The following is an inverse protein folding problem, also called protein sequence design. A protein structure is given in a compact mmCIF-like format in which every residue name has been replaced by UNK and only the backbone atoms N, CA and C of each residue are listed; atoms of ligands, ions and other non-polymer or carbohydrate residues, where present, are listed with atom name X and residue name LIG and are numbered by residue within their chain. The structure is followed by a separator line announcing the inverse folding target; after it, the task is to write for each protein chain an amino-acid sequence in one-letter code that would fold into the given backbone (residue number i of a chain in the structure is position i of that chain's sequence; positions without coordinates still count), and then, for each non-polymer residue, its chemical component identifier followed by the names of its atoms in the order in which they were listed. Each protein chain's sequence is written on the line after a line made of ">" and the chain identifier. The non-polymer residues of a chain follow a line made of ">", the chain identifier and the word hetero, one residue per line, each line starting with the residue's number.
data_IF_102447222844
#
_entry.id   IF_102447222844
#
_cell.length_a   1.000
_cell.length_b   1.000
_cell.length_c   1.000
_cell.angle_alpha   90.00
_cell.angle_beta   90.00
_cell.angle_gamma   90.00
#
_symmetry.space_group_name_H-M   'P 1'
#
loop_
_entity.id
_entity.type
_entity.pdbx_description
1 polymer ?
#
# COMPACT_ATOMS: atom_id res chain seq x y z
N UNK A 1 14.24 -5.74 -18.73
CA UNK A 1 13.50 -6.17 -18.84
C UNK A 1 13.24 -7.19 -18.09
N UNK A 2 12.36 -7.56 -17.40
CA UNK A 2 12.14 -8.80 -16.31
C UNK A 2 11.58 -9.83 -16.92
N UNK A 3 12.52 -11.16 -17.16
CA UNK A 3 12.02 -12.32 -18.21
C UNK A 3 10.69 -12.89 -18.01
N UNK A 4 10.26 -12.98 -16.79
CA UNK A 4 8.78 -13.38 -16.57
C UNK A 4 7.50 -12.66 -17.11
N UNK A 5 7.68 -11.68 -17.57
CA UNK A 5 6.90 -10.69 -18.68
C UNK A 5 6.18 -11.32 -19.79
N UNK A 6 7.08 -12.31 -20.16
CA UNK A 6 6.82 -12.87 -21.28
C UNK A 6 5.59 -13.71 -21.50
N UNK A 7 4.74 -13.88 -20.66
CA UNK A 7 3.87 -14.86 -20.59
C UNK A 7 2.08 -14.41 -20.15
N UNK A 8 1.40 -14.53 -20.88
CA UNK A 8 -0.08 -14.35 -20.68
C UNK A 8 -0.82 -12.82 -20.70
N UNK A 9 -1.86 -13.50 -20.95
CA UNK A 9 -3.08 -11.45 -21.25
C UNK A 9 -3.98 -11.60 -20.35
N UNK A 10 -5.21 -10.44 -20.53
CA UNK A 10 -5.89 -9.86 -19.73
C UNK A 10 -7.14 -10.23 -20.20
N UNK A 11 -7.92 -9.61 -19.34
CA UNK A 11 -9.75 -10.03 -19.84
C UNK A 11 -10.08 -8.69 -19.62
N UNK A 12 -10.84 -8.62 -20.76
CA UNK A 12 -11.97 -7.27 -21.33
C UNK A 12 -13.64 -7.31 -20.65
N UNK A 13 -13.99 -6.37 -20.27
CA UNK A 13 -15.06 -5.97 -19.26
C UNK A 13 -16.12 -5.27 -20.40
N UNK A 14 -17.22 -5.63 -21.11
CA UNK A 14 -18.17 -4.97 -21.85
C UNK A 14 -19.03 -3.89 -21.49
N UNK A 15 -19.37 -3.05 -22.29
CA UNK A 15 -20.15 -1.79 -21.40
C UNK A 15 -21.60 -1.83 -21.98
N UNK A 16 -22.23 -2.60 -21.48
CA UNK A 16 -24.02 -1.79 -21.78
C UNK A 16 -24.74 -0.93 -20.87
N UNK A 17 -25.90 -0.10 -21.08
CA UNK A 17 -26.58 0.75 -20.59
C UNK A 17 -27.30 0.24 -19.33
N UNK A 18 -26.57 -0.02 -18.12
CA UNK A 18 -27.97 -0.69 -16.91
C UNK A 18 -28.87 0.16 -16.64
N UNK A 19 -29.87 -0.98 -16.95
CA UNK A 19 -31.46 -0.35 -16.34
C UNK A 19 -31.20 -0.45 -14.72
N UNK A 20 -32.32 1.01 -13.89
CA UNK A 20 -31.78 0.74 -12.43
C UNK A 20 -33.15 0.58 -11.89
N UNK A 21 -32.81 -0.23 -10.94
CA UNK A 21 -34.35 -0.81 -10.22
C UNK A 21 -34.21 -0.56 -9.10
N UNK A 22 -35.29 -0.55 -8.17
CA UNK A 22 -35.51 -0.43 -6.71
C UNK A 22 -34.56 -1.38 -6.06
N UNK A 23 -33.82 -1.28 -5.16
CA UNK A 23 -33.35 -2.27 -4.50
C UNK A 23 -33.74 -3.07 -3.09
N UNK A 24 -34.95 -2.48 -3.17
CA UNK A 24 -36.02 -3.01 -1.96
C UNK A 24 -37.20 -3.05 -2.52
N UNK A 25 -37.58 -2.78 -3.53
CA UNK A 25 -39.11 -3.68 -4.68
C UNK A 25 -38.93 -4.06 -5.83
N UNK A 26 -37.75 -3.62 -6.29
CA UNK A 26 -37.07 -4.20 -7.70
C UNK A 26 -38.26 -3.11 -8.99
N UNK A 27 -38.36 -2.58 -8.82
CA UNK A 27 -39.24 -1.92 -9.96
C UNK A 27 -38.41 -0.70 -10.61
N UNK A 28 -38.81 -0.75 -11.80
CA UNK A 28 -37.86 -0.17 -12.85
C UNK A 28 -38.29 1.29 -12.27
N UNK A 29 -36.98 1.76 -12.53
CA UNK A 29 -36.48 3.70 -12.17
C UNK A 29 -36.80 4.18 -13.23
N UNK A 30 -37.72 5.24 -13.70
CA UNK A 30 -37.87 5.84 -14.57
C UNK A 30 -36.88 6.36 -15.34
N UNK A 31 -35.99 6.74 -14.36
CA UNK A 31 -34.34 7.26 -15.51
C UNK A 31 -33.43 7.05 -14.45
N UNK A 32 -32.04 6.61 -14.66
CA UNK A 32 -30.99 6.17 -14.00
C UNK A 32 -30.41 7.20 -12.42
N UNK A 33 -30.80 6.95 -11.43
CA UNK A 33 -30.49 7.92 -10.17
C UNK A 33 -29.05 8.81 -10.12
N UNK A 34 -29.34 9.84 -10.34
CA UNK A 34 -27.39 10.33 -9.79
C UNK A 34 -27.12 10.79 -8.53
N UNK A 35 -28.39 10.74 -7.53
CA UNK A 35 -28.15 10.99 -6.01
C UNK A 35 -28.91 9.99 -5.35
N UNK A 36 -28.96 10.67 -3.73
CA UNK A 36 -29.32 9.28 -2.74
C UNK A 36 -31.08 10.19 -3.33
N UNK A 37 -31.96 9.09 -3.44
CA UNK A 37 -33.13 9.52 -3.39
C UNK A 37 -34.55 8.55 -2.19
N UNK A 38 -35.65 8.74 -2.55
CA UNK A 38 -36.90 7.69 -2.71
C UNK A 38 -37.70 6.94 -3.41
N UNK A 39 -38.08 6.01 -3.76
CA UNK A 39 -38.32 5.24 -4.34
C UNK A 39 -40.11 5.81 -4.54
N UNK A 40 -40.44 5.76 -5.84
CA UNK A 40 -41.73 6.42 -5.93
C UNK A 40 -42.74 5.34 -5.15
N UNK A 41 -42.41 4.21 -5.82
CA UNK A 41 -43.51 3.15 -5.46
C UNK A 41 -43.44 2.59 -3.74
N UNK A 42 -42.04 2.56 -3.30
CA UNK A 42 -42.23 1.53 -1.40
C UNK A 42 -41.82 3.00 -0.57
N UNK A 43 -41.03 3.87 -0.82
CA UNK A 43 -41.17 5.18 -0.73
C UNK A 43 -39.72 5.31 0.26
N UNK A 44 -39.12 4.10 0.19
CA UNK A 44 -38.00 3.70 0.89
C UNK A 44 -36.70 4.18 0.03
N UNK A 45 -35.45 5.29 0.98
CA UNK A 45 -34.47 5.44 0.46
C UNK A 45 -33.28 4.37 -0.01
N UNK A 46 -32.88 5.40 -1.04
CA UNK A 46 -31.38 4.23 -1.77
C UNK A 46 -30.30 4.84 -2.16
N UNK A 47 -29.64 4.50 -1.70
CA UNK A 47 -27.81 5.18 -1.61
C UNK A 47 -27.48 4.73 -3.35
N UNK A 48 -26.68 5.76 -4.37
CA UNK A 48 -26.30 5.89 -5.70
C UNK A 48 -24.60 5.73 -5.00
N UNK A 49 -23.57 4.77 -5.82
CA UNK A 49 -22.50 4.89 -6.07
C UNK A 49 -22.28 4.57 -6.97
N UNK A 50 -20.78 4.81 -7.81
CA UNK A 50 -19.76 4.71 -8.41
C UNK A 50 -19.15 3.10 -8.22
N UNK A 51 -19.16 1.91 -9.16
CA UNK A 51 -18.57 1.18 -8.79
C UNK A 51 -17.17 1.56 -9.41
N UNK A 52 -16.20 1.53 -8.03
CA UNK A 52 -14.62 1.38 -8.06
C UNK A 52 -14.11 0.83 -9.53
N UNK A 53 -13.98 -0.73 -9.73
CA UNK A 53 -13.53 -1.14 -11.22
C UNK A 53 -14.23 -0.81 -12.14
N UNK A 54 -15.54 -1.19 -12.58
CA UNK A 54 -16.49 -1.04 -13.83
C UNK A 54 -16.47 0.42 -14.15
N UNK A 55 -16.73 1.54 -12.91
CA UNK A 55 -17.24 2.79 -13.33
C UNK A 55 -18.96 2.92 -13.19
N UNK A 56 -19.57 2.01 -13.60
CA UNK A 56 -20.82 1.71 -13.62
C UNK A 56 -21.76 2.17 -12.47
N UNK A 57 -22.58 3.03 -12.62
CA UNK A 57 -23.83 3.46 -11.50
C UNK A 57 -24.37 2.58 -10.72
N UNK A 58 -24.31 2.33 -9.34
CA UNK A 58 -24.86 0.76 -8.52
C UNK A 58 -25.94 2.09 -7.79
N UNK A 59 -27.38 1.39 -7.71
CA UNK A 59 -28.47 1.62 -6.98
C UNK A 59 -28.07 0.62 -5.61
N UNK A 60 -28.03 0.72 -3.89
CA UNK A 60 -27.72 -0.08 -3.07
C UNK A 60 -28.68 0.46 -1.97
N UNK A 61 -29.38 -0.42 -1.43
CA UNK A 61 -29.43 -0.05 0.10
C UNK A 61 -28.37 0.68 0.82
N UNK A 62 -28.86 1.58 2.26
CA UNK A 62 -28.04 1.76 2.92
C UNK A 62 -27.20 0.93 3.34
N UNK A 63 -27.43 -0.52 3.86
CA UNK A 63 -26.84 -1.34 4.82
C UNK A 63 -25.58 -2.31 3.27
N UNK A 64 -26.13 -1.98 1.69
CA UNK A 64 -24.95 -2.68 0.93
C UNK A 64 -24.03 -1.33 0.56
N UNK A 65 -24.73 -0.20 0.43
CA UNK A 65 -23.47 0.97 0.33
C UNK A 65 -22.80 1.06 1.78
N UNK A 66 -22.50 0.81 2.55
CA UNK A 66 -21.77 1.09 3.93
C UNK A 66 -20.65 -0.19 3.62
N UNK A 67 -21.75 -1.66 3.07
CA UNK A 67 -20.43 -2.60 2.87
C UNK A 67 -19.57 -2.51 1.96
N UNK A 68 -20.32 -1.62 0.54
CA UNK A 68 -19.55 -1.00 -0.67
C UNK A 68 -18.40 -0.49 -0.14
N UNK A 69 -18.82 0.39 0.38
CA UNK A 69 -17.74 1.97 0.91
C UNK A 69 -16.37 1.08 1.71
N UNK A 70 -16.70 -0.07 2.16
CA UNK A 70 -15.82 -0.45 3.49
C UNK A 70 -14.73 -1.52 1.98
N UNK A 71 -16.02 -2.20 1.38
CA UNK A 71 -14.93 -3.29 0.01
C UNK A 71 -13.87 -2.30 -0.68
N UNK A 72 -14.46 -1.04 -1.49
CA UNK A 72 -13.74 0.08 -2.03
C UNK A 72 -12.66 0.66 -1.71
N UNK A 73 -12.73 1.31 0.29
CA UNK A 73 -11.79 1.59 0.79
C UNK A 73 -10.58 0.52 1.06
N UNK A 74 -10.77 -0.74 1.30
CA UNK A 74 -10.12 -1.88 0.80
C UNK A 74 -9.37 -2.28 -0.65
N UNK A 75 -10.45 -2.17 -1.57
CA UNK A 75 -9.72 -1.92 -3.13
C UNK A 75 -8.26 -1.00 -2.95
N UNK A 76 -8.61 0.23 -3.02
CA UNK A 76 -8.23 1.19 -2.98
C UNK A 76 -6.44 1.24 -1.98
N UNK A 77 -6.99 0.89 -0.68
CA UNK A 77 -5.56 0.73 0.12
C UNK A 77 -4.77 -0.15 -0.50
N UNK A 78 -5.16 -1.40 -1.07
CA UNK A 78 -4.77 -2.35 -1.74
C UNK A 78 -3.66 -2.35 -2.79
N UNK A 79 -4.46 -1.47 -3.74
CA UNK A 79 -4.21 -0.66 -5.04
C UNK A 79 -2.91 -0.08 -5.07
N UNK A 80 -3.22 0.77 -3.55
CA UNK A 80 -1.57 1.27 -3.50
C UNK A 80 -0.74 1.00 -3.41
N UNK A 81 -0.22 0.05 -2.75
CA UNK A 81 0.63 -0.86 -3.31
C UNK A 81 1.37 -1.11 -4.31
N UNK A 82 0.25 -1.72 -5.94
CA UNK A 82 0.64 -1.63 -6.46
C UNK A 82 1.36 -0.21 -7.07
N UNK A 83 0.45 0.63 -6.98
CA UNK A 83 0.65 1.96 -7.84
C UNK A 83 2.21 2.64 -7.17
N UNK A 84 2.48 2.10 -5.75
CA UNK A 84 4.03 2.62 -5.24
C UNK A 84 4.92 1.99 -6.08
N UNK A 85 4.73 0.68 -6.09
CA UNK A 85 5.44 -0.33 -6.65
C UNK A 85 5.48 0.29 -8.60
N UNK A 86 4.87 0.89 -9.02
CA UNK A 86 4.71 1.37 -10.34
C UNK A 86 6.31 1.73 -11.06
N UNK A 87 6.82 3.08 -9.78
CA UNK A 87 7.98 3.55 -10.09
C UNK A 87 9.06 2.99 -10.38
N UNK A 88 9.13 1.97 -9.77
CA UNK A 88 9.98 1.09 -9.31
C UNK A 88 10.00 -0.16 -10.81
N UNK A 89 9.21 -0.29 -11.28
CA UNK A 89 8.67 -1.22 -12.47
C UNK A 89 9.50 -1.23 -13.14
N UNK A 90 9.17 0.31 -13.81
CA UNK A 90 10.11 0.97 -15.12
C UNK A 90 8.91 0.39 -16.57
N UNK A 91 7.95 0.16 -16.07
CA UNK A 91 7.07 -0.55 -17.34
C UNK A 91 5.99 -0.25 -17.53
N UNK A 92 5.07 0.14 -18.52
CA UNK A 92 3.89 0.95 -18.87
C UNK A 92 2.42 0.55 -18.15
N UNK A 93 1.77 1.00 -18.09
CA UNK A 93 0.51 0.97 -17.24
C UNK A 93 -0.01 -0.29 -17.68
N UNK A 94 -0.04 -0.71 -18.88
CA UNK A 94 -0.79 -2.11 -19.28
C UNK A 94 0.77 -3.36 -19.17
N UNK A 95 1.28 -3.17 -18.80
CA UNK A 95 2.27 -4.04 -18.75
C UNK A 95 2.48 -4.57 -16.85
N UNK A 96 2.38 -3.61 -16.12
CA UNK A 96 1.74 -3.67 -15.00
C UNK A 96 0.40 -4.67 -14.89
N UNK A 97 -0.58 -3.89 -15.54
CA UNK A 97 -2.26 -4.71 -15.36
C UNK A 97 -2.01 -6.21 -15.35
N UNK A 98 -1.09 -6.78 -16.36
CA UNK A 98 -0.54 -8.16 -17.08
C UNK A 98 -0.19 -8.73 -15.92
N UNK A 99 0.81 -8.44 -15.20
CA UNK A 99 1.64 -8.66 -14.31
C UNK A 99 0.70 -8.86 -12.94
N UNK A 100 -0.47 -7.77 -12.84
CA UNK A 100 -1.43 -8.04 -11.38
C UNK A 100 -2.33 -9.44 -12.17
N UNK A 101 -2.49 -9.58 -12.83
CA UNK A 101 -3.67 -10.86 -13.46
C UNK A 101 -3.15 -11.89 -13.28
N UNK A 102 -1.82 -11.85 -14.07
CA UNK A 102 -0.75 -13.40 -13.81
C UNK A 102 -0.49 -13.76 -12.70
N UNK A 103 -0.55 -13.42 -11.79
CA UNK A 103 0.06 -13.38 -10.31
C UNK A 103 -0.99 -13.37 -9.70
N UNK A 104 -2.14 -12.91 -9.67
CA UNK A 104 -3.54 -13.37 -9.30
C UNK A 104 -4.24 -14.81 -9.49
N UNK A 105 -3.81 -14.91 -10.63
CA UNK A 105 -4.81 -16.60 -11.45
C UNK A 105 -3.69 -17.24 -10.63
N UNK A 106 -2.04 -17.54 -10.55
CA UNK A 106 -1.45 -18.15 -10.07
C UNK A 106 -1.88 -18.63 -8.58
N UNK A 107 -2.05 -17.47 -8.29
CA UNK A 107 -2.85 -17.33 -6.21
C UNK A 107 -3.85 -17.72 -5.90
N UNK A 108 -4.79 -17.77 -6.74
CA UNK A 108 -5.90 -18.13 -6.87
C UNK A 108 -5.99 -19.61 -7.02
N UNK A 109 -5.15 -20.25 -8.23
CA UNK A 109 -5.26 -21.76 -8.38
C UNK A 109 -4.09 -22.51 -6.76
N UNK A 110 -3.75 -21.61 -6.58
CA UNK A 110 -2.76 -22.00 -4.99
C UNK A 110 -3.79 -21.97 -3.74
N UNK A 111 -4.30 -21.06 -3.63
CA UNK A 111 -5.35 -20.69 -2.31
C UNK A 111 -6.23 -21.79 -2.76
N UNK A 112 -7.11 -21.79 -3.55
CA UNK A 112 -8.52 -23.20 -3.95
C UNK A 112 -9.50 -21.49 -3.87
N UNK A 113 -9.10 -20.23 -3.99
CA UNK A 113 -10.02 -19.14 -4.01
C UNK A 113 -9.81 -17.93 -4.70
N UNK A 114 -10.59 -16.95 -4.86
CA UNK A 114 -9.74 -15.61 -5.92
C UNK A 114 -9.28 -15.17 -4.87
N UNK A 115 -7.67 -14.68 -5.28
CA UNK A 115 -6.77 -14.20 -4.52
C UNK A 115 -7.22 -12.64 -4.00
N UNK A 116 -6.92 -12.04 -2.75
CA UNK A 116 -7.12 -10.82 -2.55
C UNK A 116 -6.30 -9.77 -3.12
N UNK A 117 -6.53 -8.77 -3.65
CA UNK A 117 -5.72 -7.68 -4.62
C UNK A 117 -4.14 -7.68 -3.79
N UNK A 118 -4.32 -6.93 -2.17
CA UNK A 118 -3.29 -6.81 -1.28
C UNK A 118 -2.39 -8.50 -1.15
N UNK A 119 -2.43 -9.62 -1.22
CA UNK A 119 -1.89 -10.63 -1.90
C UNK A 119 -0.82 -10.60 -3.11
N UNK A 120 -1.91 -10.16 -3.98
CA UNK A 120 -1.11 -10.43 -5.12
C UNK A 120 0.01 -9.28 -5.60
N UNK A 121 -0.49 -7.87 -4.90
CA UNK A 121 0.69 -6.67 -4.54
C UNK A 121 1.84 -7.25 -4.05
N UNK A 122 1.85 -7.84 -2.90
CA UNK A 122 2.28 -8.23 -2.01
C UNK A 122 3.59 -9.46 -2.66
N UNK A 123 3.00 -10.49 -3.13
CA UNK A 123 3.59 -11.51 -4.42
C UNK A 123 5.02 -10.46 -5.05
N UNK A 124 3.97 -9.70 -5.73
CA UNK A 124 5.18 -8.68 -6.78
C UNK A 124 6.23 -8.30 -6.04
N UNK A 125 5.77 -7.33 -5.03
CA UNK A 125 6.73 -6.76 -4.53
C UNK A 125 7.92 -7.54 -3.95
N UNK A 126 7.63 -8.79 -3.39
CA UNK A 126 8.44 -10.10 -3.34
C UNK A 126 9.38 -10.40 -3.94
N UNK A 127 8.81 -10.63 -5.45
CA UNK A 127 9.51 -11.06 -6.68
C UNK A 127 10.26 -10.30 -7.41
N UNK A 128 10.04 -8.59 -6.81
CA UNK A 128 11.10 -6.97 -7.05
C UNK A 128 12.05 -7.64 -5.85
N UNK A 129 11.77 -7.71 -5.06
CA UNK A 129 13.19 -7.72 -4.24
C UNK A 129 13.86 -8.35 -4.65
N UNK A 130 13.66 -9.69 -4.75
CA UNK A 130 14.26 -11.22 -5.66
C UNK A 130 15.41 -10.56 -6.15
N UNK A 131 14.77 -10.09 -7.36
CA UNK A 131 15.54 -9.67 -8.34
C UNK A 131 16.10 -8.40 -8.28
N UNK A 132 16.01 -7.44 -7.69
CA UNK A 132 16.40 -6.61 -7.46
C UNK A 132 18.01 -7.23 -6.43
N UNK A 133 18.00 -8.07 -5.66
CA UNK A 133 18.82 -8.64 -4.88
C UNK A 133 20.07 -9.34 -5.76
N UNK A 134 19.48 -9.73 -7.20
CA UNK A 134 20.79 -10.68 -8.23
C UNK A 134 21.00 -9.38 -8.71
N UNK A 135 20.70 -8.33 -8.75
CA UNK A 135 21.38 -7.24 -9.23
C UNK A 135 21.94 -6.22 -8.49
N UNK A 136 22.44 -6.19 -7.01
CA UNK A 136 22.55 -5.69 -6.78
C UNK A 136 21.95 -4.02 -6.30
N UNK A 137 20.87 -4.03 -6.55
CA UNK A 137 19.95 -3.09 -6.83
C UNK A 137 19.93 -2.58 -5.42
N UNK A 138 20.53 -2.25 -4.73
CA UNK A 138 19.71 -1.40 -3.42
C UNK A 138 18.90 -0.72 -3.14
N UNK A 139 19.20 0.62 -4.04
CA UNK A 139 17.72 1.99 -3.75
C UNK A 139 16.62 1.20 -4.40
N UNK A 140 16.40 0.12 -5.13
CA UNK A 140 15.26 -0.33 -5.59
C UNK A 140 14.68 -1.59 -4.60
N UNK A 141 15.63 -2.26 -3.91
CA UNK A 141 15.15 -3.10 -2.24
C UNK A 141 14.53 -2.10 -1.24
N UNK A 142 15.57 -0.75 -1.11
CA UNK A 142 14.97 0.02 0.33
C UNK A 142 13.66 0.35 -0.57
N UNK A 143 13.48 0.74 -1.87
CA UNK A 143 12.34 1.82 -2.10
C UNK A 143 10.79 0.53 -2.28
N UNK A 144 11.15 -0.58 -2.12
CA UNK A 144 10.13 -2.07 -2.33
C UNK A 144 9.87 -1.90 -0.40
N UNK A 145 10.86 -2.05 0.33
CA UNK A 145 10.66 -1.77 1.12
C UNK A 145 9.84 -0.88 2.27
N UNK A 146 10.00 0.47 1.25
CA UNK A 146 9.54 1.46 1.84
C UNK A 146 7.80 1.08 1.34
N UNK A 147 7.23 0.95 0.16
CA UNK A 147 6.22 0.90 -0.46
C UNK A 147 5.76 -0.57 0.78
N UNK A 148 6.04 -0.85 0.92
CA UNK A 148 5.93 -2.38 2.31
C UNK A 148 5.38 -2.48 3.42
N UNK A 149 6.27 -1.77 3.55
CA UNK A 149 6.26 -1.04 5.11
C UNK A 149 4.79 0.00 5.60
N UNK A 150 4.38 0.90 4.34
CA UNK A 150 4.03 2.23 4.12
C UNK A 150 2.49 0.98 4.07
N UNK A 151 2.37 0.28 3.15
CA UNK A 151 0.84 -0.76 2.63
C UNK A 151 0.75 -1.67 4.57
N UNK A 152 1.32 -1.84 5.37
CA UNK A 152 1.30 -2.74 6.03
C UNK A 152 1.00 -1.66 7.15
N UNK A 153 1.77 -0.34 7.74
CA UNK A 153 1.12 0.58 7.84
C UNK A 153 -0.79 0.87 8.00
N UNK A 154 -0.65 1.07 6.81
CA UNK A 154 -2.05 1.60 6.29
C UNK A 154 -3.32 1.09 6.54
N UNK A 155 -2.63 -0.70 6.33
CA UNK A 155 -4.04 -1.70 6.85
C UNK A 155 -3.72 -1.98 8.03
N UNK A 156 -2.99 -1.43 8.90
CA UNK A 156 -3.26 -1.59 10.21
C UNK A 156 -2.32 -2.89 10.61
N UNK A 157 -1.46 -3.05 9.79
CA UNK A 157 -0.48 -3.76 10.41
C UNK A 157 0.57 -3.53 10.71
N UNK A 158 1.90 -4.34 11.50
CA UNK A 158 3.19 -4.23 11.97
C UNK A 158 3.90 -4.21 10.80
N UNK A 159 4.45 -2.79 10.72
CA UNK A 159 5.66 -2.47 9.79
C UNK A 159 7.00 -1.82 10.19
N UNK A 160 7.36 -2.39 11.37
CA UNK A 160 7.99 -1.62 12.37
C UNK A 160 9.39 -2.71 11.65
N UNK A 161 8.95 -3.88 11.33
CA UNK A 161 10.23 -4.49 11.11
C UNK A 161 10.97 -4.45 9.59
N UNK A 162 9.87 -4.20 8.67
CA UNK A 162 10.25 -4.02 7.42
C UNK A 162 10.56 -2.20 7.47
N UNK A 163 10.76 -1.17 8.38
CA UNK A 163 11.07 -0.16 8.37
C UNK A 163 12.66 -0.33 9.19
N UNK A 164 12.57 -1.01 9.96
CA UNK A 164 13.95 -1.50 10.69
C UNK A 164 15.36 -2.25 9.05
N UNK A 165 14.92 -3.09 8.64
CA UNK A 165 15.41 -3.28 7.27
C UNK A 165 15.61 -2.18 6.30
N UNK A 166 15.36 -1.02 5.76
CA UNK A 166 15.51 0.08 5.64
C UNK A 166 16.50 0.64 6.33
N UNK A 167 16.48 1.07 7.56
CA UNK A 167 17.53 1.43 8.34
C UNK A 167 18.64 0.96 8.53
N UNK A 168 18.76 -0.33 8.87
CA UNK A 168 19.91 -1.51 8.93
C UNK A 168 20.58 -0.92 7.44
N UNK A 169 20.10 -1.09 6.17
CA UNK A 169 20.42 -0.97 4.90
C UNK A 169 21.60 0.31 4.86
N UNK A 170 21.05 1.72 5.45
CA UNK A 170 21.12 2.76 5.49
C UNK A 170 22.54 2.40 5.97
N UNK A 171 22.31 2.16 7.26
CA UNK A 171 23.65 2.11 8.46
C UNK A 171 24.79 1.31 7.75
N UNK A 172 24.63 0.22 7.13
CA UNK A 172 25.34 -0.92 6.29
C UNK A 172 26.04 0.08 4.98
N UNK A 173 24.98 1.01 4.53
CA UNK A 173 25.86 1.51 3.41
C UNK A 173 26.82 2.69 3.78
N UNK A 174 26.25 3.58 4.85
CA UNK A 174 27.48 4.61 5.90
C UNK A 174 28.61 3.90 6.02
N UNK A 175 28.64 2.33 6.50
CA UNK A 175 29.48 1.98 7.56
C UNK A 175 30.93 1.52 6.16
N UNK A 176 30.24 1.34 5.05
CA UNK A 176 31.35 1.29 4.13
C UNK A 176 31.89 2.16 4.17
N UNK A 177 31.92 3.67 3.92
CA UNK A 177 33.07 4.62 4.48
C UNK A 177 33.78 4.12 5.33
N UNK A 178 35.15 4.20 5.24
CA UNK A 178 36.53 4.70 6.03
C UNK A 178 36.88 5.52 6.74
N UNK A 179 35.76 6.58 6.39
CA UNK A 179 36.07 7.77 7.30
C UNK A 179 35.03 8.07 8.34
N UNK A 180 33.62 7.25 8.20
CA UNK A 180 32.52 7.72 8.82
C UNK A 180 32.48 6.64 9.71
N UNK A 181 33.00 6.96 11.11
CA UNK A 181 32.15 6.23 12.17
C UNK A 181 31.44 6.46 13.21
N UNK A 182 30.46 7.19 13.35
CA UNK A 182 29.52 7.72 13.56
C UNK A 182 27.85 8.44 13.04
N UNK A 183 27.02 8.39 13.60
CA UNK A 183 25.63 8.75 13.03
C UNK A 183 25.03 9.45 13.97
N UNK A 184 24.27 10.49 13.54
CA UNK A 184 23.53 11.55 14.44
C UNK A 184 21.97 10.83 14.27
N UNK A 185 20.83 11.03 15.01
CA UNK A 185 19.54 11.16 14.44
C UNK A 185 19.23 12.20 14.36
N UNK A 186 18.49 12.46 13.22
CA UNK A 186 17.52 13.21 12.69
C UNK A 186 16.31 13.00 12.69
N UNK A 187 15.39 14.03 13.20
CA UNK A 187 14.24 13.43 13.65
C UNK A 187 13.24 14.44 12.86
N UNK A 188 11.69 14.07 12.56
CA UNK A 188 10.69 15.15 11.78
C UNK A 188 10.91 16.12 13.00
N UNK A 189 11.72 16.97 13.44
CA UNK A 189 11.91 17.85 14.41
C UNK A 189 10.67 18.42 15.02
N UNK A 190 9.85 19.63 14.77
CA UNK A 190 8.71 20.23 15.27
C UNK A 190 7.51 19.19 15.28
N UNK A 191 7.65 18.46 14.12
CA UNK A 191 6.74 17.29 13.57
C UNK A 191 6.74 16.15 14.24
N UNK A 192 7.81 15.71 14.88
CA UNK A 192 7.84 14.58 15.98
C UNK A 192 7.25 14.55 17.00
N UNK A 193 6.71 13.58 16.72
CA UNK A 193 6.13 12.56 18.45
C UNK A 193 7.01 13.03 19.69
N UNK A 194 6.40 12.90 20.83
CA UNK A 194 7.44 13.17 21.80
C UNK A 194 8.70 11.87 22.30
N UNK A 195 8.23 10.85 21.98
CA UNK A 195 9.34 9.76 22.12
C UNK A 195 10.44 10.25 20.98
N UNK A 196 10.03 10.53 19.68
CA UNK A 196 10.83 10.37 18.44
C UNK A 196 11.58 11.81 19.15
N UNK A 197 11.36 12.90 19.61
CA UNK A 197 11.92 14.36 19.73
C UNK A 197 13.44 13.88 21.19
N UNK A 198 13.04 13.12 21.74
CA UNK A 198 14.24 12.65 22.54
C UNK A 198 15.52 11.87 21.88
N UNK A 199 14.63 11.89 20.47
CA UNK A 199 16.61 11.04 19.77
C UNK A 199 16.90 11.78 18.97
N UNK A 200 16.38 13.18 18.91
CA UNK A 200 16.90 14.14 18.41
C UNK A 200 18.76 14.31 18.63
N UNK A 201 19.51 14.95 17.58
CA UNK A 201 20.81 14.95 17.75
C UNK A 201 21.95 13.88 18.39
N UNK A 202 21.06 12.48 18.86
CA UNK A 202 22.06 11.41 19.61
C UNK A 202 22.57 11.02 18.45
N UNK A 203 24.14 11.19 19.11
CA UNK A 203 25.20 10.71 18.41
C UNK A 203 25.29 9.29 18.78
N UNK A 204 25.74 8.37 17.89
CA UNK A 204 26.32 7.14 18.33
C UNK A 204 27.66 6.32 17.36
N UNK A 205 27.98 5.42 17.39
CA UNK A 205 28.65 4.63 16.59
C UNK A 205 27.60 3.76 15.81
N UNK A 206 27.95 3.54 14.69
CA UNK A 206 27.31 2.98 13.40
C UNK A 206 27.10 1.76 13.98
N UNK A 207 28.13 0.99 14.58
CA UNK A 207 27.52 -0.37 15.29
C UNK A 207 27.33 -0.71 16.36
N UNK A 208 27.20 0.31 17.19
CA UNK A 208 26.15 0.76 18.08
C UNK A 208 24.37 0.85 17.83
N UNK A 209 24.56 1.45 16.89
CA UNK A 209 23.06 2.13 16.49
C UNK A 209 22.58 0.68 15.52
N UNK A 210 23.07 -0.03 14.36
CA UNK A 210 23.03 -1.82 14.18
C UNK A 210 22.40 -2.68 15.27
N UNK A 211 23.34 -2.41 16.86
CA UNK A 211 23.43 -3.41 17.56
C UNK A 211 21.67 -3.03 18.36
N UNK A 212 21.59 -1.63 18.80
CA UNK A 212 20.56 -0.87 19.71
C UNK A 212 19.43 -0.61 18.85
N UNK A 213 19.04 -0.44 17.67
CA UNK A 213 18.31 -0.17 16.81
C UNK A 213 17.39 0.69 16.81
N UNK A 214 18.29 2.37 17.80
CA UNK A 214 16.70 2.96 17.97
C UNK A 214 15.79 3.39 16.84
N UNK A 215 16.23 3.42 15.84
CA UNK A 215 15.11 3.57 15.06
C UNK A 215 14.77 2.05 14.17
N UNK A 216 13.08 2.13 13.91
CA UNK A 216 12.45 2.65 13.69
C UNK A 216 12.07 2.91 15.73
N UNK A 217 11.96 4.22 15.68
CA UNK A 217 11.71 4.71 17.69
C UNK A 217 10.51 3.94 18.01
N UNK A 218 11.12 2.55 18.91
CA UNK A 218 9.73 1.69 19.21
C UNK A 218 8.41 2.52 20.06
N UNK A 219 8.41 3.35 20.30
CA UNK A 219 7.46 4.39 21.03
C UNK A 219 6.72 5.17 20.33
N UNK A 220 7.10 4.93 19.01
CA UNK A 220 6.67 5.89 17.85
C UNK A 220 4.81 6.13 18.04
N UNK A 221 4.49 7.60 18.11
CA UNK A 221 2.94 7.46 18.18
C UNK A 221 2.31 8.10 16.95
N UNK A 222 2.92 8.80 16.12
CA UNK A 222 2.88 9.20 14.87
C UNK A 222 2.05 8.42 14.27
N UNK A 223 0.84 8.57 13.55
CA UNK A 223 0.16 7.68 12.29
C UNK A 223 -0.40 8.84 10.84
N UNK A 224 0.31 8.47 10.12
CA UNK A 224 0.01 7.96 8.90
C UNK A 224 -1.47 7.99 8.51
N UNK A 225 -2.14 6.98 9.09
CA UNK A 225 -3.52 6.58 8.98
C UNK A 225 -4.64 6.46 9.81
N UNK A 226 -5.47 6.84 10.03
CA UNK A 226 -6.22 5.76 10.89
C UNK A 226 -6.60 4.61 11.24
N UNK A 227 -6.28 3.88 10.40
CA UNK A 227 -6.54 2.86 10.55
C UNK A 227 -5.26 2.07 10.96
N UNK A 228 -3.98 2.81 11.28
CA UNK A 228 -2.66 2.47 11.78
C UNK A 228 -2.58 2.23 13.21
N UNK A 229 -2.33 0.63 13.87
CA UNK A 229 -2.31 0.19 14.61
C UNK A 229 -0.27 0.55 15.43
N UNK A 230 0.51 1.10 14.68
CA UNK A 230 1.61 1.22 15.47
C UNK A 230 1.77 2.39 14.84
N UNK A 231 3.15 3.08 15.40
CA UNK A 231 3.74 4.53 14.64
C UNK A 231 4.66 4.35 13.27
N UNK A 232 4.39 5.22 12.77
CA UNK A 232 4.81 5.83 11.62
C UNK A 232 6.32 6.34 11.77
N UNK A 233 8.05 5.93 11.80
CA UNK A 233 8.81 6.48 11.83
C UNK A 233 9.14 7.21 10.79
N UNK A 234 9.61 8.49 10.94
CA UNK A 234 10.32 9.50 9.90
C UNK A 234 11.61 9.81 10.10
N UNK A 235 12.25 9.85 11.44
CA UNK A 235 13.23 9.55 11.69
C UNK A 235 14.52 9.36 10.66
N UNK A 236 15.87 9.85 10.89
CA UNK A 236 16.95 9.03 9.67
C UNK A 236 17.95 8.93 10.66
N UNK A 237 19.32 8.11 10.01
CA UNK A 237 20.83 8.78 10.59
C UNK A 237 20.92 9.88 9.43
N UNK A 238 22.21 10.30 10.04
CA UNK A 238 22.52 11.65 9.62
C UNK A 238 24.67 11.19 9.47
N UNK A 239 25.08 10.97 8.93
CA UNK A 239 26.31 10.71 8.86
C UNK A 239 27.48 11.89 9.79
N UNK A 240 27.82 11.87 10.72
CA UNK A 240 28.75 12.68 11.44
C UNK A 240 30.24 12.52 11.02
N UNK A 241 30.55 13.73 10.36
CA UNK A 241 31.99 14.00 9.68
C UNK A 241 32.55 14.15 11.23
N UNK A 242 33.91 13.72 11.77
CA UNK A 242 34.83 14.18 13.05
C UNK A 242 35.48 15.06 12.52
#
# INVERSE_FOLDING_TARGET
>A
MFEWLKKVTAPVVSKEPLKANCPYCSIELNKFPTRKQKCKSCGKEFIVRTHYLTKQKLVLTEKDAAKYDVEKENYYTDKSLIDGLKNYIGVDAKQVDKLVNATRDELTKKFGFTAALGDVAWSISNMMIAEAIKKGDKDMIKGIHFQQAMYLHNTGRDCKKIQQLIFDDDLREIKKSEFIKKVSISTAKESACEHCKKLEGKIMTIDEALKTKPLPCGECSYKMSKRAKTGWCRCMYLSEID
#
